data_IF_679208704879
#
_entry.id   IF_679208704879
#
_cell.length_a   1.000
_cell.length_b   1.000
_cell.length_c   1.000
_cell.angle_alpha   90.00
_cell.angle_beta   90.00
_cell.angle_gamma   90.00
#
_symmetry.space_group_name_H-M   'P 1'
#
loop_
_entity.id
_entity.type
_entity.pdbx_description
1 polymer ?
#
# COMPACT_ATOMS: atom_id res chain seq x y z
N UNK A 1 -8.02 6.39 23.57
CA UNK A 1 -6.71 5.00 23.48
C UNK A 1 -6.29 5.22 22.04
N UNK A 2 -6.95 6.17 20.91
CA UNK A 2 -6.73 6.27 19.52
C UNK A 2 -5.20 7.22 20.07
N UNK A 3 -5.06 7.89 20.87
CA UNK A 3 -3.87 8.90 21.21
C UNK A 3 -2.63 8.18 21.08
N UNK A 4 -2.73 7.35 22.12
CA UNK A 4 -1.66 6.41 22.68
C UNK A 4 -1.57 5.39 21.77
N UNK A 5 -2.77 4.83 20.50
CA UNK A 5 -2.34 3.59 19.56
C UNK A 5 -1.33 4.08 18.63
N UNK A 6 -1.48 5.15 17.78
CA UNK A 6 -0.86 6.36 16.87
C UNK A 6 0.49 6.96 17.31
N UNK A 7 0.78 7.25 18.81
CA UNK A 7 1.54 6.98 19.15
C UNK A 7 2.40 5.69 19.07
N UNK A 8 2.12 4.93 19.41
CA UNK A 8 2.65 2.82 19.30
C UNK A 8 3.40 2.90 17.75
N UNK A 9 2.08 3.10 17.47
CA UNK A 9 1.94 2.95 15.78
C UNK A 9 3.48 3.78 14.93
N UNK A 10 3.67 4.94 15.67
CA UNK A 10 5.13 6.02 15.10
C UNK A 10 6.45 5.08 15.84
N UNK A 11 6.28 4.67 17.23
CA UNK A 11 7.21 4.17 18.00
C UNK A 11 7.81 2.92 17.36
N UNK A 12 6.73 1.96 16.87
CA UNK A 12 7.14 0.80 16.37
C UNK A 12 6.76 -0.10 14.91
N UNK A 13 6.63 1.13 13.99
CA UNK A 13 6.24 1.36 13.03
C UNK A 13 5.35 0.70 12.06
N UNK A 14 4.83 0.00 12.73
CA UNK A 14 3.43 -1.11 12.67
C UNK A 14 2.91 -1.87 13.68
N UNK A 15 1.41 -1.43 14.18
CA UNK A 15 0.69 -2.22 15.46
C UNK A 15 -0.67 -2.74 14.67
N UNK A 16 -1.05 -3.75 14.87
CA UNK A 16 -2.26 -4.25 14.55
C UNK A 16 -3.39 -4.11 15.45
N UNK A 17 -4.59 -3.78 14.89
CA UNK A 17 -6.04 -3.82 16.08
C UNK A 17 -7.08 -5.03 15.60
N UNK A 18 -6.54 -6.16 16.77
CA UNK A 18 -7.27 -7.37 16.12
C UNK A 18 -8.14 -7.58 15.67
N UNK A 19 -9.19 -8.36 14.66
CA UNK A 19 -9.99 -8.84 13.80
C UNK A 19 -10.35 -7.50 12.90
N UNK A 20 -9.59 -6.42 13.30
CA UNK A 20 -9.89 -4.94 12.06
C UNK A 20 -8.81 -5.17 11.04
N UNK A 21 -7.33 -4.87 11.27
CA UNK A 21 -6.06 -4.68 10.71
C UNK A 21 -5.13 -4.51 11.22
N UNK A 22 -4.25 -3.61 10.23
CA UNK A 22 -2.81 -3.27 10.75
C UNK A 22 -2.45 -1.80 10.72
N UNK A 23 -2.32 -0.85 11.51
CA UNK A 23 -1.73 0.48 10.87
C UNK A 23 0.21 0.52 10.93
N UNK A 24 0.77 1.41 9.86
CA UNK A 24 2.44 1.27 9.72
C UNK A 24 2.06 3.10 9.54
N UNK A 25 3.33 3.53 9.76
CA UNK A 25 4.00 4.20 9.81
C UNK A 25 5.25 4.42 9.05
N UNK A 26 4.90 4.70 7.61
CA UNK A 26 5.69 5.51 6.66
C UNK A 26 5.76 6.51 6.40
N UNK A 27 7.34 7.03 6.36
CA UNK A 27 7.87 8.28 5.67
C UNK A 27 6.65 9.55 6.10
N UNK A 28 6.40 9.55 7.72
CA UNK A 28 5.55 10.49 8.09
C UNK A 28 4.18 10.30 7.85
N UNK A 29 3.70 9.29 7.08
CA UNK A 29 2.43 8.66 6.63
C UNK A 29 2.12 7.61 7.23
N UNK A 30 -0.15 7.63 7.76
CA UNK A 30 -0.38 6.33 8.27
C UNK A 30 -0.92 5.96 7.02
N UNK A 31 -0.48 4.91 7.10
CA UNK A 31 -1.42 3.65 6.14
C UNK A 31 -1.95 2.43 6.94
N UNK A 32 -2.98 1.49 6.06
CA UNK A 32 -3.69 0.47 6.70
C UNK A 32 -3.95 -0.45 5.78
N UNK A 33 -3.85 -1.22 6.62
CA UNK A 33 -3.80 -2.82 6.05
C UNK A 33 -4.85 -3.88 6.88
N UNK A 34 -6.23 -3.99 5.82
CA UNK A 34 -6.98 -4.95 6.56
C UNK A 34 -6.30 -6.40 6.53
N UNK A 35 -5.32 -7.22 6.04
CA UNK A 35 -4.97 -8.09 6.44
C UNK A 35 -4.34 -9.22 7.57
N UNK A 36 -4.03 -8.09 8.42
CA UNK A 36 -3.28 -8.41 9.44
C UNK A 36 -3.94 -8.19 10.64
N UNK A 37 -4.62 -9.47 11.05
CA UNK A 37 -6.04 -9.10 12.23
C UNK A 37 -5.52 -9.48 13.46
N UNK A 38 -4.39 -10.36 13.73
CA UNK A 38 -3.88 -11.14 14.64
C UNK A 38 -3.28 -10.22 15.87
N UNK A 39 -3.72 -10.47 17.12
CA UNK A 39 -2.74 -9.38 18.31
C UNK A 39 -1.48 -9.48 18.37
N UNK A 40 -1.00 -8.25 17.81
CA UNK A 40 0.80 -8.47 17.82
C UNK A 40 1.69 -8.08 19.05
N UNK A 41 0.70 -7.66 19.97
CA UNK A 41 1.14 -7.33 21.85
C UNK A 41 1.77 -6.40 21.51
N UNK A 42 1.97 -5.45 20.51
CA UNK A 42 3.05 -3.93 20.34
C UNK A 42 2.44 -3.11 20.90
N UNK A 43 1.30 -2.63 20.86
CA UNK A 43 0.29 -1.71 21.62
C UNK A 43 0.13 -1.77 22.98
N UNK A 44 -0.16 -3.60 23.67
CA UNK A 44 0.19 -3.57 25.02
C UNK A 44 1.42 -3.36 25.47
N UNK A 45 2.37 -3.65 24.77
CA UNK A 45 3.78 -3.67 25.41
C UNK A 45 4.19 -2.01 25.07
N UNK A 46 3.39 -0.84 24.45
CA UNK A 46 3.79 0.38 24.74
C UNK A 46 3.38 0.63 25.84
N UNK A 47 2.00 0.39 25.96
CA UNK A 47 1.23 0.89 27.31
C UNK A 47 1.64 0.69 28.68
N UNK A 48 2.34 -0.70 28.58
CA UNK A 48 3.28 -1.56 29.87
C UNK A 48 4.30 -0.68 29.86
N UNK A 49 5.17 -0.24 29.07
CA UNK A 49 6.48 -0.25 28.82
C UNK A 49 7.15 1.33 28.99
N UNK A 50 6.69 1.73 27.81
CA UNK A 50 7.03 3.34 27.91
C UNK A 50 5.68 4.53 28.24
N UNK A 51 4.32 3.83 28.86
CA UNK A 51 3.44 4.63 29.54
C UNK A 51 3.31 4.52 30.82
N UNK A 52 4.44 3.61 31.25
CA UNK A 52 4.51 2.70 32.37
C UNK A 52 3.02 2.14 33.25
N UNK A 53 2.20 2.25 32.60
CA UNK A 53 0.36 1.40 33.00
C UNK A 53 1.04 -0.15 33.72
N UNK A 54 -0.15 -0.14 34.51
CA UNK A 54 -0.19 -0.96 35.24
C UNK A 54 -0.65 -2.13 34.50
N UNK A 55 -0.47 -3.65 34.82
CA UNK A 55 -0.61 -4.99 34.01
C UNK A 55 -2.01 -4.80 33.41
N UNK A 56 -3.19 -4.95 34.56
CA UNK A 56 -4.40 -5.19 34.50
C UNK A 56 -5.38 -3.80 34.05
N UNK A 57 -4.89 -3.06 34.42
CA UNK A 57 -5.13 -1.62 33.57
C UNK A 57 -5.03 -1.29 32.19
N UNK A 58 -3.71 -1.66 31.68
CA UNK A 58 -3.32 -1.99 30.25
C UNK A 58 -3.62 -3.05 29.52
N UNK A 59 -3.83 -3.77 29.93
CA UNK A 59 -4.74 -5.15 29.31
C UNK A 59 -6.12 -4.75 28.62
N UNK A 60 -6.75 -4.26 30.59
CA UNK A 60 -9.07 -4.25 30.58
C UNK A 60 -9.03 -3.22 29.12
N UNK A 61 -8.13 -2.17 29.49
CA UNK A 61 -8.44 -0.81 28.31
C UNK A 61 -8.25 -0.90 27.06
N UNK A 62 -7.06 -1.50 26.60
CA UNK A 62 -6.56 -1.82 25.56
C UNK A 62 -7.55 -3.23 24.78
N UNK A 63 -7.89 -4.15 25.43
CA UNK A 63 -9.18 -5.12 24.83
C UNK A 63 -10.63 -4.77 24.83
N UNK A 64 -10.94 -3.38 25.87
CA UNK A 64 -12.13 -2.99 25.69
C UNK A 64 -12.28 -2.03 24.53
N UNK A 65 -11.05 -1.39 24.10
CA UNK A 65 -11.69 -0.61 22.78
C UNK A 65 -11.13 -1.25 21.60
N UNK A 66 -9.75 -2.29 21.57
CA UNK A 66 -10.42 -2.98 20.76
C UNK A 66 -11.42 -3.72 19.99
N UNK A 67 -12.25 -4.17 21.08
CA UNK A 67 -13.51 -4.43 21.01
C UNK A 67 -14.41 -4.10 20.54
N UNK A 68 -14.65 -2.46 20.85
CA UNK A 68 -15.60 -1.47 20.97
C UNK A 68 -15.48 -0.69 18.89
N UNK A 69 -14.59 -0.88 18.87
CA UNK A 69 -14.09 -0.45 17.44
C UNK A 69 -14.89 -1.93 16.69
N UNK A 70 -14.49 -3.08 16.77
CA UNK A 70 -15.18 -4.13 16.21
C UNK A 70 -16.50 -4.25 15.82
N UNK A 71 -16.74 -4.04 16.94
CA UNK A 71 -18.60 -4.08 17.25
C UNK A 71 -19.28 -3.02 16.73
N UNK A 72 -18.71 -1.79 16.73
CA UNK A 72 -19.21 -0.45 16.09
C UNK A 72 -19.28 -1.10 14.40
N UNK A 73 -17.99 -1.25 13.90
CA UNK A 73 -17.73 -1.61 12.55
C UNK A 73 -18.57 -2.83 12.27
N UNK A 74 -19.13 -3.63 13.05
CA UNK A 74 -20.17 -4.84 12.78
C UNK A 74 -21.25 -4.56 12.38
N UNK A 75 -21.51 -2.99 13.65
CA UNK A 75 -23.23 -2.45 13.15
C UNK A 75 -23.24 -1.62 12.51
N UNK A 76 -22.44 -0.10 12.53
CA UNK A 76 -22.28 0.90 11.30
C UNK A 76 -22.05 0.86 10.29
N UNK A 77 -20.96 -0.38 9.88
CA UNK A 77 -20.31 -0.34 9.39
C UNK A 77 -18.61 0.51 8.62
N UNK A 78 -18.64 1.28 10.05
CA UNK A 78 -18.13 2.65 10.15
C UNK A 78 -17.58 3.12 11.78
N UNK A 79 -16.07 3.37 11.31
CA UNK A 79 -15.76 4.02 12.46
C UNK A 79 -14.92 4.97 12.56
N UNK A 80 -15.43 6.15 13.35
CA UNK A 80 -14.43 7.37 13.59
C UNK A 80 -13.40 7.32 14.47
N UNK A 81 -11.85 7.25 13.95
CA UNK A 81 -11.07 7.29 14.64
C UNK A 81 -10.40 8.41 14.87
N UNK A 82 -10.65 9.49 16.05
CA UNK A 82 -10.80 10.75 16.21
C UNK A 82 -9.45 11.35 15.83
N UNK A 83 -9.19 12.45 14.65
CA UNK A 83 -8.31 13.13 14.38
C UNK A 83 -7.52 12.63 13.34
N UNK A 84 -7.71 11.24 13.18
CA UNK A 84 -7.20 10.26 12.02
C UNK A 84 -7.19 9.79 10.78
N UNK A 85 -9.46 9.59 11.10
CA UNK A 85 -9.51 8.87 10.04
C UNK A 85 -10.83 8.59 10.56
N UNK A 86 -11.57 7.45 9.49
CA UNK A 86 -12.60 6.47 9.46
C UNK A 86 -12.05 5.19 8.86
N UNK A 87 -12.22 4.12 9.67
CA UNK A 87 -12.57 2.88 9.31
C UNK A 87 -13.94 2.64 8.53
N UNK A 88 -14.19 2.13 7.63
CA UNK A 88 -15.31 1.59 6.96
C UNK A 88 -15.42 0.25 6.27
N UNK A 89 -16.50 -0.53 6.02
CA UNK A 89 -16.45 -1.69 5.01
C UNK A 89 -16.92 -1.00 3.67
N UNK A 90 -15.97 -1.54 2.48
CA UNK A 90 -15.68 -0.79 1.29
C UNK A 90 -15.85 -2.42 0.73
N UNK A 91 -16.65 -2.74 -0.21
CA UNK A 91 -16.72 -4.24 -0.95
C UNK A 91 -15.97 -5.45 0.27
N UNK A 92 -16.89 -5.84 1.66
CA UNK A 92 -16.32 -6.72 2.26
C UNK A 92 -15.50 -6.57 2.96
N UNK A 93 -14.60 -5.06 2.76
CA UNK A 93 -13.07 -4.93 2.81
C UNK A 93 -12.89 -3.69 3.87
N UNK A 94 -12.46 -4.01 5.22
CA UNK A 94 -12.02 -2.82 6.05
C UNK A 94 -11.24 -1.37 5.51
N UNK A 95 -11.92 -0.62 4.72
CA UNK A 95 -10.83 0.71 4.35
C UNK A 95 -10.58 1.17 5.25
N UNK A 96 -9.40 2.12 5.35
CA UNK A 96 -9.35 3.97 6.23
C UNK A 96 -9.22 4.80 4.93
N UNK A 97 -10.24 5.60 5.89
CA UNK A 97 -9.94 6.85 4.73
C UNK A 97 -9.80 8.23 6.05
N UNK A 98 -8.28 8.18 5.46
CA UNK A 98 -7.36 9.28 6.55
C UNK A 98 -8.46 10.80 6.21
N UNK A 99 -8.61 11.51 7.86
CA UNK A 99 -8.78 12.48 7.83
C UNK A 99 -7.91 14.06 7.37
N UNK A 100 -7.68 14.31 6.22
CA UNK A 100 -7.21 16.07 5.58
C UNK A 100 -7.20 16.85 7.02
N UNK A 101 -5.62 16.54 7.73
CA UNK A 101 -5.21 17.57 8.55
C UNK A 101 -5.19 18.72 7.90
N UNK A 102 -5.84 19.24 7.42
CA UNK A 102 -6.07 21.12 7.10
C UNK A 102 -4.78 22.11 7.48
N UNK A 103 -3.90 22.22 7.39
CA UNK A 103 -2.64 23.44 7.86
C UNK A 103 -3.23 24.64 8.33
N UNK A 104 -3.99 24.74 9.43
CA UNK A 104 -4.05 25.89 9.86
C UNK A 104 -2.91 27.53 9.11
N UNK A 105 -1.72 27.13 9.42
CA UNK A 105 -1.08 27.88 9.25
C UNK A 105 -0.45 28.40 7.38
N UNK A 106 -1.41 27.50 6.68
CA UNK A 106 -1.58 28.29 5.30
C UNK A 106 -2.82 28.75 5.13
N UNK A 107 -3.68 28.54 5.64
CA UNK A 107 -4.61 29.74 5.71
C UNK A 107 -4.13 30.92 6.14
N UNK A 108 -3.22 30.76 7.42
CA UNK A 108 -2.95 32.33 7.78
C UNK A 108 -2.10 32.71 6.85
N UNK A 109 -1.21 32.11 6.36
CA UNK A 109 -0.20 32.77 5.17
C UNK A 109 -1.14 33.07 4.31
N UNK A 110 -2.14 32.54 3.32
CA UNK A 110 -3.27 32.52 2.27
C UNK A 110 -4.00 34.25 2.67
N UNK A 111 -4.31 34.32 4.57
CA UNK A 111 -5.05 35.26 4.81
C UNK A 111 -4.00 36.80 4.82
N UNK A 112 -3.06 36.96 5.07
CA UNK A 112 -1.92 37.34 5.23
C UNK A 112 -1.82 38.23 3.63
N UNK A 113 -1.45 37.52 3.19
CA UNK A 113 -1.38 37.28 1.62
C UNK A 113 -2.50 38.33 1.02
N UNK A 114 -3.47 38.14 1.43
CA UNK A 114 -4.62 38.28 0.75
C UNK A 114 -4.81 39.95 1.20
N UNK A 115 -4.65 40.06 2.58
CA UNK A 115 -4.64 41.77 2.84
C UNK A 115 -3.63 42.59 2.28
N UNK A 116 -2.20 41.47 2.52
CA UNK A 116 -1.11 42.85 1.23
C UNK A 116 -1.56 42.91 0.22
N UNK A 117 -2.00 42.18 -0.59
CA UNK A 117 -3.02 42.14 -2.19
C UNK A 117 -3.95 43.38 -2.11
N UNK A 118 -5.02 43.31 -1.23
CA UNK A 118 -5.81 44.27 -1.31
C UNK A 118 -5.04 45.76 -0.80
N UNK A 119 -4.27 45.70 0.02
CA UNK A 119 -3.66 47.24 0.59
C UNK A 119 -2.74 47.53 -0.71
N UNK A 120 -1.79 46.70 -1.57
CA UNK A 120 -1.16 46.82 -2.91
C UNK A 120 -2.55 47.48 -3.63
N UNK A 121 -3.02 46.87 -4.19
CA UNK A 121 -4.39 48.05 -5.24
C UNK A 121 -4.74 48.72 -5.04
N UNK A 122 -5.02 49.29 -3.12
CA UNK A 122 -5.37 50.48 -2.87
C UNK A 122 -4.10 51.20 -3.58
N UNK A 123 -2.90 51.09 -2.92
CA UNK A 123 -2.02 51.94 -2.96
C UNK A 123 -1.66 52.22 -4.75
N UNK A 124 -1.54 51.29 -5.27
CA UNK A 124 -1.41 51.47 -6.81
C UNK A 124 -2.82 52.32 -7.55
N UNK A 125 -3.82 51.80 -7.07
CA UNK A 125 -4.97 53.05 -7.40
C UNK A 125 -4.99 54.37 -7.55
N UNK A 126 -4.42 54.75 -6.09
CA UNK A 126 -4.38 56.03 -5.60
C UNK A 126 -3.03 56.66 -6.40
N UNK A 127 -1.89 55.95 -6.80
CA UNK A 127 -0.79 56.21 -7.30
C UNK A 127 -0.97 56.43 -8.88
N UNK A 128 -2.35 55.84 -9.45
CA UNK A 128 -2.71 56.03 -10.70
C UNK A 128 -3.85 56.80 -10.91
N UNK A 129 -4.68 56.97 -10.20
CA UNK A 129 -5.67 58.07 -10.25
C UNK A 129 -5.29 59.61 -9.86
N UNK A 130 -4.16 60.05 -9.11
CA UNK A 130 -3.16 61.15 -8.98
C UNK A 130 -2.87 61.61 -10.15
N UNK A 131 -2.32 60.64 -11.53
CA UNK A 131 -2.29 61.23 -12.66
C UNK A 131 -3.06 61.25 -13.54
N UNK A 132 -3.31 62.62 -13.62
CA UNK A 132 -4.20 63.06 -14.65
C UNK A 132 -4.21 62.59 -16.34
N UNK A 133 -5.21 62.31 -16.76
CA UNK A 133 -5.50 61.51 -18.01
C UNK A 133 -4.56 62.41 -19.00
N UNK A 134 -4.00 61.99 -19.71
CA UNK A 134 -3.16 62.12 -20.93
C UNK A 134 -3.85 61.37 -22.20
N UNK A 135 -5.18 61.86 -22.44
CA UNK A 135 -5.52 61.34 -23.91
C UNK A 135 -3.96 60.66 -24.83
N UNK A 136 -3.59 59.91 -24.78
CA UNK A 136 -3.43 58.94 -25.71
C UNK A 136 -4.12 57.96 -26.83
N UNK A 137 -4.56 57.98 -27.88
CA UNK A 137 -5.12 57.96 -29.14
C UNK A 137 -3.98 56.44 -29.05
N UNK A 138 -4.75 55.60 -28.62
CA UNK A 138 -4.30 54.16 -28.95
C UNK A 138 -5.04 53.65 -29.85
N UNK A 139 -4.50 53.65 -31.73
CA UNK A 139 -4.39 53.38 -32.02
C UNK A 139 -3.91 51.84 -32.51
N UNK A 140 -5.21 50.77 -32.67
CA UNK A 140 -4.72 49.60 -32.13
C UNK A 140 -5.09 48.80 -33.56
N UNK A 141 -4.10 48.60 -34.04
CA UNK A 141 -3.84 47.80 -35.61
C UNK A 141 -3.95 46.23 -35.37
N UNK A 142 -5.15 45.86 -36.15
CA UNK A 142 -5.36 44.35 -36.19
C UNK A 142 -4.83 43.91 -37.42
N UNK A 143 -3.58 42.95 -37.08
CA UNK A 143 -3.21 42.18 -38.49
C UNK A 143 -3.97 40.80 -38.22
N UNK A 144 -4.69 40.89 -39.46
CA UNK A 144 -6.01 39.94 -39.90
C UNK A 144 -4.68 39.45 -40.65
N UNK A 145 -4.89 38.04 -39.94
CA UNK A 145 -3.89 36.44 -40.74
C UNK A 145 -5.14 35.78 -41.53
N UNK A 146 -6.10 35.43 -42.62
CA UNK A 146 -6.36 34.54 -42.83
C UNK A 146 -5.51 33.85 -43.76
N UNK A 147 -6.31 32.52 -44.24
CA UNK A 147 -5.91 31.38 -44.58
C UNK A 147 -5.24 30.65 -44.29
N UNK A 148 -5.65 28.59 -44.77
CA UNK A 148 -6.60 28.42 -45.09
C UNK A 148 -6.88 26.67 -44.96
N UNK A 149 -8.29 25.64 -44.91
CA UNK A 149 -8.38 24.82 -44.39
C UNK A 149 -7.63 23.98 -45.12
N UNK A 150 -7.00 22.48 -44.96
CA UNK A 150 -7.44 21.40 -45.66
C UNK A 150 -7.21 20.35 -44.57
N UNK A 151 -8.60 19.60 -44.84
CA UNK A 151 -8.26 18.59 -44.31
C UNK A 151 -8.21 17.13 -44.81
N UNK A 152 -7.91 15.50 -44.84
CA UNK A 152 -7.71 14.50 -45.08
C UNK A 152 -7.31 13.83 -44.61
N UNK A 153 -8.22 12.83 -43.41
CA UNK A 153 -8.56 11.43 -43.24
C UNK A 153 -7.99 10.10 -44.17
N UNK A 154 -7.91 9.25 -43.30
CA UNK A 154 -7.49 7.44 -43.05
C UNK A 154 -6.18 6.90 -43.00
N UNK A 155 -6.12 6.03 -42.93
CA UNK A 155 -6.90 4.29 -42.52
C UNK A 155 -5.41 3.49 -41.99
N UNK A 156 -5.65 2.75 -40.97
CA UNK A 156 -5.29 1.49 -40.36
C UNK A 156 -4.69 0.39 -41.28
N UNK A 157 -3.30 0.06 -40.72
CA UNK A 157 -3.04 -1.63 -40.36
C UNK A 157 -2.11 -2.36 -39.35
N UNK A 158 -3.62 -3.53 -39.30
CA UNK A 158 -3.21 -4.22 -38.21
C UNK A 158 -2.16 -5.24 -38.67
N UNK A 159 -1.12 -6.21 -38.01
CA UNK A 159 -0.50 -7.20 -38.87
C UNK A 159 -0.76 -7.94 -37.60
N UNK A 160 -1.24 -9.70 -37.58
CA UNK A 160 -1.24 -10.66 -37.21
C UNK A 160 -0.65 -11.70 -37.35
N UNK A 161 0.52 -12.27 -36.49
CA UNK A 161 0.97 -13.53 -36.89
C UNK A 161 0.57 -14.21 -36.03
N UNK A 162 0.08 -15.59 -36.47
CA UNK A 162 -0.09 -16.45 -35.25
C UNK A 162 1.58 -17.69 -35.56
N UNK A 163 1.62 -18.64 -34.03
CA UNK A 163 2.46 -19.66 -34.35
C UNK A 163 1.36 -20.82 -33.57
N UNK A 164 1.21 -21.71 -33.98
CA UNK A 164 0.74 -23.13 -32.89
C UNK A 164 2.21 -23.79 -32.65
N UNK A 165 2.13 -24.66 -31.50
CA UNK A 165 3.01 -26.09 -31.21
C UNK A 165 2.41 -26.13 -29.73
N UNK A 166 1.17 -27.61 -29.70
CA UNK A 166 1.81 -28.65 -28.58
C UNK A 166 2.87 -29.14 -27.98
N UNK A 167 2.27 -29.50 -26.53
CA UNK A 167 2.62 -30.88 -25.92
C UNK A 167 2.37 -31.13 -24.72
N UNK A 168 0.93 -31.81 -24.11
CA UNK A 168 1.09 -32.01 -22.54
C UNK A 168 1.23 -33.66 -22.88
N UNK A 169 2.32 -33.36 -21.58
CA UNK A 169 2.33 -34.91 -20.98
C UNK A 169 1.95 -34.76 -19.46
N UNK A 170 0.86 -35.68 -19.43
CA UNK A 170 0.31 -36.50 -18.14
C UNK A 170 1.11 -37.29 -17.50
N UNK A 171 1.24 -36.84 -16.19
CA UNK A 171 2.18 -37.87 -15.58
C UNK A 171 1.62 -37.85 -14.03
N UNK A 172 0.69 -38.55 -13.72
CA UNK A 172 -0.31 -38.45 -12.16
C UNK A 172 0.84 -39.77 -11.61
N UNK A 173 1.35 -39.13 -9.88
CA UNK A 173 1.40 -39.82 -9.43
C UNK A 173 1.10 -39.13 -7.47
N UNK A 174 0.48 -40.10 -6.86
CA UNK A 174 -0.04 -40.31 -6.02
C UNK A 174 0.57 -39.86 -5.07
N UNK A 175 0.46 -39.30 -3.78
CA UNK A 175 1.15 -38.83 -2.34
C UNK A 175 1.51 -39.79 -1.67
N UNK A 176 2.10 -40.42 -1.12
CA UNK A 176 2.85 -40.96 -0.18
C UNK A 176 3.35 -40.03 1.32
N UNK A 177 2.90 -40.47 2.46
CA UNK A 177 2.47 -40.13 3.48
C UNK A 177 4.30 -40.30 4.18
N UNK A 178 5.14 -39.07 4.28
CA UNK A 178 5.79 -39.39 5.04
C UNK A 178 6.23 -37.30 5.45
N UNK A 179 6.26 -38.07 7.76
CA UNK A 179 6.38 -37.16 8.78
C UNK A 179 8.10 -37.11 8.74
N UNK A 180 8.61 -36.05 8.98
CA UNK A 180 9.95 -36.00 9.64
C UNK A 180 10.72 -35.29 8.44
N UNK A 181 10.68 -33.96 8.01
CA UNK A 181 12.07 -32.86 8.66
C UNK A 181 11.35 -31.75 7.92
N UNK A 182 12.12 -30.82 8.80
CA UNK A 182 11.49 -29.10 8.04
C UNK A 182 11.61 -28.66 7.08
N UNK A 183 11.43 -27.98 5.91
CA UNK A 183 11.75 -27.92 4.44
C UNK A 183 12.64 -26.52 4.65
N UNK A 184 13.42 -25.98 5.43
CA UNK A 184 14.31 -25.10 5.41
C UNK A 184 15.50 -25.62 4.21
N UNK A 185 15.48 -24.83 3.18
CA UNK A 185 16.69 -25.14 2.02
C UNK A 185 17.17 -23.63 1.95
N UNK A 186 18.53 -23.97 2.66
CA UNK A 186 19.39 -22.71 2.17
C UNK A 186 19.77 -22.49 0.80
N UNK A 187 20.37 -20.86 0.70
CA UNK A 187 20.30 -21.18 -0.24
C UNK A 187 21.55 -21.88 -0.93
N UNK A 188 21.75 -22.97 -1.58
CA UNK A 188 23.11 -23.26 -2.39
C UNK A 188 23.17 -22.74 -3.64
N UNK A 189 24.36 -22.93 -4.26
CA UNK A 189 25.09 -22.52 -5.24
C UNK A 189 23.83 -23.44 -6.43
N UNK A 190 23.14 -24.38 -6.36
CA UNK A 190 22.61 -25.47 -7.45
C UNK A 190 21.42 -24.73 -7.56
N UNK A 191 21.22 -23.50 -6.79
CA UNK A 191 19.56 -23.39 -7.74
C UNK A 191 20.06 -21.78 -8.35
N UNK A 192 21.69 -21.38 -8.76
CA UNK A 192 21.98 -20.32 -9.77
C UNK A 192 21.32 -20.29 -10.86
N UNK A 193 20.72 -18.87 -11.31
CA UNK A 193 20.31 -19.04 -12.60
C UNK A 193 18.67 -19.83 -12.85
N UNK A 194 17.81 -19.66 -11.37
CA UNK A 194 16.66 -20.03 -11.45
C UNK A 194 15.90 -19.00 -10.97
N UNK A 195 14.40 -18.59 -11.80
CA UNK A 195 13.21 -17.80 -11.17
C UNK A 195 12.39 -18.24 -10.28
N UNK A 196 12.04 -17.48 -9.22
CA UNK A 196 11.68 -18.18 -7.86
C UNK A 196 10.58 -16.54 -8.03
N UNK A 197 9.20 -17.51 -7.36
CA UNK A 197 8.01 -16.42 -7.30
C UNK A 197 8.04 -16.64 -6.04
N UNK A 198 8.47 -15.29 -5.00
CA UNK A 198 8.19 -14.90 -3.61
C UNK A 198 6.94 -14.77 -3.38
N UNK A 199 6.02 -15.56 -2.48
CA UNK A 199 4.77 -14.90 -2.09
C UNK A 199 4.93 -14.27 -0.38
N UNK A 200 5.76 -14.36 -0.25
CA UNK A 200 6.27 -13.70 1.44
C UNK A 200 7.80 -13.84 1.80
N UNK A 201 8.35 -12.70 2.77
CA UNK A 201 9.33 -12.40 3.29
C UNK A 201 9.19 -12.53 4.87
N UNK A 202 10.18 -13.13 5.60
CA UNK A 202 9.86 -13.35 7.40
C UNK A 202 11.41 -12.91 7.56
N UNK A 203 11.58 -12.33 8.74
CA UNK A 203 12.80 -12.76 9.54
C UNK A 203 12.76 -13.37 11.02
N UNK A 204 11.36 -13.91 10.32
CA UNK A 204 11.31 -15.17 11.43
C UNK A 204 11.24 -16.76 10.40
N UNK A 205 11.94 -17.80 11.01
CA UNK A 205 11.95 -19.08 10.07
C UNK A 205 10.08 -19.06 10.55
N UNK A 206 9.78 -19.92 12.03
CA UNK A 206 8.78 -19.95 12.13
C UNK A 206 7.36 -19.36 11.33
N UNK A 207 7.50 -17.82 10.89
CA UNK A 207 6.18 -17.40 10.22
C UNK A 207 6.67 -17.65 8.65
N UNK A 208 7.71 -17.71 8.34
CA UNK A 208 8.00 -18.35 6.80
C UNK A 208 7.46 -20.04 6.67
N UNK A 209 7.84 -21.05 7.53
CA UNK A 209 7.27 -21.98 7.84
C UNK A 209 5.26 -21.93 7.67
N UNK A 210 4.75 -21.19 8.60
CA UNK A 210 3.32 -21.07 8.66
C UNK A 210 2.83 -20.89 7.27
N UNK A 211 3.32 -19.61 6.83
CA UNK A 211 3.08 -19.22 5.58
C UNK A 211 3.16 -20.56 3.93
N UNK A 212 4.72 -21.24 4.35
CA UNK A 212 4.39 -22.39 3.48
C UNK A 212 3.65 -23.76 3.76
N UNK A 213 3.55 -24.34 5.20
CA UNK A 213 2.02 -24.62 5.59
C UNK A 213 0.73 -24.63 4.80
N UNK A 214 0.57 -23.24 5.24
CA UNK A 214 -0.67 -22.84 4.46
C UNK A 214 -0.87 -23.03 2.92
N UNK A 215 0.22 -22.84 1.72
CA UNK A 215 0.06 -22.62 0.96
C UNK A 215 0.36 -24.34 0.11
N UNK A 216 0.97 -25.15 0.99
CA UNK A 216 1.28 -26.58 0.49
C UNK A 216 0.07 -26.95 0.61
N UNK A 217 -0.84 -26.88 1.01
CA UNK A 217 -2.12 -27.86 1.15
C UNK A 217 -2.92 -27.47 -0.84
N UNK A 218 -2.45 -26.54 -1.22
CA UNK A 218 -2.73 -26.39 -2.39
C UNK A 218 -2.00 -27.16 -3.58
N UNK A 219 -1.99 -28.33 -3.70
CA UNK A 219 -1.24 -29.50 -4.98
C UNK A 219 -0.65 -28.55 -6.08
N UNK A 220 -1.38 -26.81 -6.08
CA UNK A 220 -0.72 -26.53 -7.47
C UNK A 220 0.84 -25.97 -7.39
N UNK A 221 1.05 -25.78 -5.94
CA UNK A 221 2.38 -24.96 -5.79
C UNK A 221 3.61 -26.12 -5.15
N UNK A 222 4.69 -25.63 -6.01
CA UNK A 222 5.92 -26.12 -5.49
C UNK A 222 6.35 -25.08 -4.63
N UNK A 223 5.78 -25.31 -3.36
CA UNK A 223 6.35 -24.43 -2.12
C UNK A 223 7.72 -24.98 -1.46
N UNK A 224 8.56 -23.87 -1.38
CA UNK A 224 9.90 -23.68 -0.89
C UNK A 224 9.88 -22.69 0.71
N UNK A 225 10.73 -23.11 1.23
CA UNK A 225 11.09 -21.84 2.21
C UNK A 225 12.80 -21.38 2.26
N UNK A 226 13.28 -20.65 1.57
CA UNK A 226 14.46 -20.19 1.33
C UNK A 226 15.09 -19.32 2.50
N UNK A 227 16.16 -19.76 2.63
CA UNK A 227 17.05 -18.48 3.46
C UNK A 227 17.82 -17.90 2.30
N UNK A 228 17.47 -16.24 2.31
CA UNK A 228 18.29 -15.32 1.70
C UNK A 228 20.08 -14.76 1.94
N UNK A 229 20.31 -15.37 2.87
CA UNK A 229 21.81 -15.28 3.69
C UNK A 229 21.95 -13.88 3.99
N UNK A 230 21.19 -13.09 4.10
CA UNK A 230 20.99 -11.94 4.70
C UNK A 230 19.74 -12.01 5.94
N UNK A 231 19.63 -12.41 6.71
CA UNK A 231 18.51 -12.41 7.75
C UNK A 231 17.18 -13.06 7.20
N UNK A 232 16.72 -12.91 6.20
CA UNK A 232 15.13 -12.79 5.95
C UNK A 232 14.91 -14.70 5.33
N UNK A 233 14.12 -15.20 5.26
CA UNK A 233 13.60 -16.71 4.97
C UNK A 233 12.24 -15.93 3.65
N UNK A 234 12.50 -16.20 3.12
CA UNK A 234 11.65 -16.59 1.44
C UNK A 234 10.59 -17.47 1.29
N UNK A 235 9.57 -17.72 0.96
CA UNK A 235 8.59 -18.43 1.05
C UNK A 235 8.34 -18.33 -0.85
N UNK A 236 8.99 -19.37 -1.15
CA UNK A 236 8.52 -19.41 -2.88
C UNK A 236 7.39 -20.39 -3.06
N UNK A 237 6.74 -20.11 -4.19
CA UNK A 237 5.19 -20.94 -4.79
C UNK A 237 5.80 -21.51 -5.82
N UNK A 238 6.66 -21.43 -6.65
CA UNK A 238 6.77 -21.68 -8.24
C UNK A 238 8.48 -21.78 -8.53
N UNK A 239 8.85 -22.12 -9.12
CA UNK A 239 10.40 -22.46 -9.28
C UNK A 239 10.48 -22.49 -10.69
N UNK A 240 11.14 -22.82 -11.72
CA UNK A 240 11.50 -22.47 -13.02
C UNK A 240 13.43 -21.07 -13.44
N UNK A 241 13.13 -22.17 -14.54
CA UNK A 241 14.62 -21.84 -15.33
C UNK A 241 14.16 -20.61 -16.46
N UNK A 242 12.52 -20.60 -16.69
CA UNK A 242 12.16 -19.47 -17.45
C UNK A 242 11.43 -18.54 -16.82
N UNK A 243 12.20 -17.25 -16.85
CA UNK A 243 11.67 -16.23 -17.02
C UNK A 243 10.26 -16.06 -17.34
N UNK A 244 9.97 -16.51 -18.48
CA UNK A 244 8.30 -16.43 -19.38
C UNK A 244 7.46 -17.18 -19.04
N UNK A 245 7.86 -17.93 -17.98
CA UNK A 245 7.02 -19.39 -17.44
C UNK A 245 6.38 -18.69 -15.77
N UNK A 246 7.57 -18.23 -15.28
CA UNK A 246 7.28 -17.14 -13.67
C UNK A 246 6.53 -16.15 -14.00
N UNK A 247 6.59 -15.80 -15.35
CA UNK A 247 5.27 -14.19 -15.87
C UNK A 247 4.19 -15.01 -15.98
N UNK A 248 3.86 -15.74 -16.81
CA UNK A 248 2.62 -16.49 -16.67
C UNK A 248 2.21 -17.10 -15.72
N UNK A 249 2.87 -17.90 -15.05
CA UNK A 249 1.96 -19.00 -13.39
C UNK A 249 2.11 -17.66 -12.58
N UNK A 250 2.73 -16.51 -12.52
CA UNK A 250 2.30 -15.30 -11.54
C UNK A 250 0.58 -14.83 -11.82
N UNK A 251 0.51 -14.99 -13.35
CA UNK A 251 -0.47 -13.88 -14.07
C UNK A 251 -1.70 -15.07 -13.43
N UNK A 252 -1.06 -16.04 -13.81
CA UNK A 252 -2.71 -17.13 -14.12
C UNK A 252 -3.27 -17.48 -12.84
N UNK A 253 -2.16 -17.38 -11.47
CA UNK A 253 -2.96 -18.11 -10.57
C UNK A 253 -2.78 -16.80 -9.61
N UNK A 254 -3.39 -15.60 -10.27
CA UNK A 254 -3.18 -14.28 -9.12
C UNK A 254 -2.53 -14.28 -8.34
N UNK A 255 -1.03 -14.70 -8.26
CA UNK A 255 -0.13 -14.84 -6.82
C UNK A 255 0.20 -13.28 -6.08
N UNK A 256 0.13 -12.88 -5.02
CA UNK A 256 0.22 -11.79 -4.80
C UNK A 256 2.00 -11.86 -4.17
N UNK A 257 3.04 -11.85 -4.83
CA UNK A 257 4.00 -11.92 -5.19
C UNK A 257 4.69 -11.20 -6.51
N UNK A 258 5.88 -11.56 -6.18
CA UNK A 258 7.08 -11.19 -7.03
C UNK A 258 8.09 -12.03 -7.78
N UNK A 259 8.81 -12.19 -9.02
CA UNK A 259 9.39 -13.13 -9.01
C UNK A 259 10.86 -12.67 -8.82
N UNK A 260 11.94 -13.25 -8.77
CA UNK A 260 13.44 -13.41 -7.85
C UNK A 260 13.97 -14.06 -8.68
N UNK A 261 15.13 -13.98 -9.41
CA UNK A 261 16.82 -14.60 -9.99
C UNK A 261 17.40 -14.68 -8.74
N UNK A 262 17.74 -16.26 -8.73
CA UNK A 262 18.27 -16.72 -7.78
C UNK A 262 19.55 -17.21 -8.22
#
# INVERSE_FOLDING_TARGET
MEKYFFEAVKSYGRVNIPKVGSFSWDKGNIEFSPFSTYHDGKFLKYLKEELKWDNEKATSLSSTWFSSIGEKLNETKSYMLKGYGTLMYQNDKIVFNKQKKYRKNKILLFGLLSVLFASASVVIFLLTSTNETRDEDITVSFAESKETKVDNVESSNLTVIDTDSIEIIDSIMRPSTLKNSLPVIELQNKYEDQYIIVAGTFSKKSNAVGLYESLIQNELFSCKVIYNGSSLYWVSVYMTSDKLKAKSFLRSHEINGWIKKI
#
